data_IF_273002774953
#
_entry.id   IF_273002774953
#
_cell.length_a   1.000
_cell.length_b   1.000
_cell.length_c   1.000
_cell.angle_alpha   90.00
_cell.angle_beta   90.00
_cell.angle_gamma   90.00
#
_symmetry.space_group_name_H-M   'P 1'
#
loop_
_entity.id
_entity.type
_entity.pdbx_description
1 polymer ?
#
# COMPACT_ATOMS: atom_id res chain seq x y z
N UNK A 1 78.41 28.95 40.04
CA UNK A 1 77.51 29.73 39.63
C UNK A 1 76.32 29.22 38.64
N UNK A 2 74.95 28.83 39.24
CA UNK A 2 73.81 28.26 39.16
C UNK A 2 73.32 29.10 38.09
N UNK A 3 72.58 28.46 36.62
CA UNK A 3 71.87 29.23 35.89
C UNK A 3 70.82 27.63 35.41
N UNK A 4 69.90 28.18 35.98
CA UNK A 4 68.54 27.29 36.02
C UNK A 4 67.66 27.43 34.42
N UNK A 5 67.39 26.64 33.79
CA UNK A 5 66.39 26.21 33.14
C UNK A 5 65.30 25.58 33.41
N UNK A 6 63.87 26.51 33.74
CA UNK A 6 62.86 25.82 33.63
C UNK A 6 62.15 25.25 33.03
N UNK A 7 61.53 23.85 32.89
CA UNK A 7 61.02 23.55 31.61
C UNK A 7 59.55 23.84 32.68
N UNK A 8 58.75 24.34 31.20
CA UNK A 8 56.93 24.22 31.17
C UNK A 8 56.87 22.80 30.99
N UNK A 9 56.00 22.07 31.97
CA UNK A 9 55.42 21.07 31.11
C UNK A 9 53.82 21.52 31.03
N UNK A 10 53.38 21.38 29.43
CA UNK A 10 51.87 22.07 29.03
C UNK A 10 51.28 20.43 29.42
N UNK A 11 50.40 20.34 29.93
CA UNK A 11 49.54 18.86 30.09
C UNK A 11 48.58 19.59 28.85
N UNK A 12 48.33 18.56 28.07
CA UNK A 12 47.36 18.61 26.82
C UNK A 12 46.40 17.91 26.98
N UNK A 13 45.44 17.94 28.19
CA UNK A 13 44.34 17.27 28.26
C UNK A 13 43.45 16.84 27.42
N UNK A 14 43.93 16.00 26.26
CA UNK A 14 42.53 15.78 25.46
C UNK A 14 41.54 14.61 25.60
N UNK A 15 40.48 15.65 26.11
CA UNK A 15 38.89 15.08 26.12
C UNK A 15 38.62 13.93 25.56
N UNK A 16 38.90 12.84 25.39
CA UNK A 16 38.04 12.19 24.65
C UNK A 16 36.42 12.05 24.70
N UNK A 17 36.13 12.87 23.97
CA UNK A 17 34.13 12.37 23.73
C UNK A 17 34.24 11.42 22.87
N UNK A 18 34.09 10.02 23.67
CA UNK A 18 33.72 9.01 23.02
C UNK A 18 32.15 9.16 22.75
N UNK A 19 32.32 9.47 21.04
CA UNK A 19 31.02 9.44 20.55
C UNK A 19 30.06 8.11 20.33
N UNK A 20 29.39 7.80 21.37
CA UNK A 20 28.62 6.43 21.31
C UNK A 20 27.59 6.63 20.29
N UNK A 21 28.44 6.35 19.33
CA UNK A 21 27.35 5.52 18.01
C UNK A 21 26.49 4.61 18.28
N UNK A 22 25.05 4.95 18.84
CA UNK A 22 24.15 4.12 19.13
C UNK A 22 23.80 3.38 17.29
N UNK A 23 24.31 2.06 17.41
CA UNK A 23 24.23 1.08 16.48
C UNK A 23 22.64 0.44 16.35
N UNK A 24 21.79 1.88 15.95
CA UNK A 24 20.76 1.26 15.12
C UNK A 24 20.59 -0.34 14.91
N UNK A 25 19.87 -1.20 15.53
CA UNK A 25 19.50 -2.35 14.65
C UNK A 25 18.79 -2.43 13.83
N UNK A 26 19.70 -3.06 12.48
CA UNK A 26 19.20 -3.39 11.42
C UNK A 26 17.90 -4.06 11.71
N UNK A 27 16.44 -4.31 10.61
CA UNK A 27 15.82 -5.17 10.28
C UNK A 27 16.29 -6.69 10.71
N UNK A 28 16.06 -7.42 11.40
CA UNK A 28 16.14 -9.00 11.39
C UNK A 28 16.46 -9.32 9.79
N UNK A 29 17.56 -10.59 9.87
CA UNK A 29 17.03 -11.51 8.19
C UNK A 29 15.66 -12.22 8.04
N UNK A 30 15.98 -11.87 6.62
CA UNK A 30 14.09 -12.84 6.11
C UNK A 30 14.12 -14.22 7.15
N UNK A 31 13.33 -14.68 7.75
CA UNK A 31 13.29 -16.52 7.92
C UNK A 31 12.24 -16.75 7.06
N UNK A 32 11.80 -17.74 6.46
CA UNK A 32 11.14 -18.24 5.80
C UNK A 32 10.03 -19.05 6.82
N UNK A 33 8.70 -18.79 6.41
CA UNK A 33 7.41 -19.26 7.39
C UNK A 33 6.05 -18.35 6.23
N UNK A 34 5.16 -19.21 6.78
CA UNK A 34 3.64 -18.72 6.64
C UNK A 34 3.40 -17.87 7.49
N UNK A 35 1.83 -17.01 7.20
CA UNK A 35 1.49 -15.86 7.96
C UNK A 35 -0.08 -17.09 8.85
N UNK A 36 0.61 -16.21 10.19
CA UNK A 36 -0.90 -17.10 11.04
C UNK A 36 -1.15 -16.20 12.17
N UNK A 37 -2.53 -17.00 12.29
CA UNK A 37 -3.31 -15.68 12.89
C UNK A 37 -2.99 -14.92 14.27
N UNK A 38 -2.66 -13.75 14.45
CA UNK A 38 -2.67 -13.20 15.55
C UNK A 38 -3.82 -12.74 16.06
N UNK A 39 -4.09 -12.48 17.60
CA UNK A 39 -5.11 -11.41 18.04
C UNK A 39 -4.73 -9.50 17.54
N UNK A 40 -5.90 -9.31 16.65
CA UNK A 40 -5.42 -7.95 15.61
C UNK A 40 -6.55 -7.52 16.45
N UNK A 41 -6.25 -6.25 17.14
CA UNK A 41 -6.97 -5.23 17.64
C UNK A 41 -7.54 -4.28 16.93
N UNK A 42 -6.98 -3.34 15.71
CA UNK A 42 -6.98 -3.23 14.86
C UNK A 42 -6.11 -2.88 13.57
N UNK A 43 -6.70 -3.05 12.40
CA UNK A 43 -5.65 -2.59 10.98
C UNK A 43 -5.70 -1.57 10.12
N UNK A 44 -4.13 -1.29 9.74
CA UNK A 44 -4.42 0.22 9.16
C UNK A 44 -3.53 0.23 7.91
N UNK A 45 -3.39 1.29 7.05
CA UNK A 45 -2.77 0.59 5.71
C UNK A 45 -1.60 2.17 5.95
N UNK A 46 -0.85 1.84 5.16
CA UNK A 46 0.11 3.16 4.32
C UNK A 46 1.01 2.50 3.35
N UNK A 47 1.23 3.36 2.77
CA UNK A 47 2.65 3.46 1.30
C UNK A 47 3.32 4.92 0.70
N UNK A 48 3.82 5.03 -0.07
CA UNK A 48 4.68 5.43 -0.91
C UNK A 48 4.22 5.70 -2.19
N UNK A 49 3.84 6.79 -2.83
CA UNK A 49 3.89 6.61 -4.59
C UNK A 49 2.70 5.54 -4.78
N UNK A 50 3.05 4.88 -5.70
CA UNK A 50 2.26 3.65 -6.20
C UNK A 50 1.12 2.97 -4.81
N UNK A 51 2.15 2.52 -4.43
CA UNK A 51 1.96 2.02 -2.52
C UNK A 51 0.61 3.19 -1.89
N UNK A 52 1.03 4.26 -2.17
CA UNK A 52 0.37 5.18 -1.37
C UNK A 52 -0.93 5.26 -2.27
N UNK A 53 -1.60 5.15 -3.71
CA UNK A 53 -2.44 5.62 -4.36
C UNK A 53 -3.02 3.99 -4.04
N UNK A 54 -2.58 2.84 -3.88
CA UNK A 54 -2.96 1.48 -3.51
C UNK A 54 -3.50 1.98 -1.75
N UNK A 55 -3.12 1.79 -1.23
CA UNK A 55 -2.73 2.43 0.19
C UNK A 55 -4.44 3.24 0.20
N UNK A 56 -4.70 3.98 -0.12
CA UNK A 56 -5.84 4.95 -0.44
C UNK A 56 -6.84 4.00 -0.78
N UNK A 57 -6.48 2.91 -2.08
CA UNK A 57 -7.38 2.37 -2.34
C UNK A 57 -8.17 1.45 -1.71
N UNK A 58 -7.09 0.72 -0.67
CA UNK A 58 -7.52 -0.50 0.58
C UNK A 58 -8.90 0.41 1.56
N UNK A 59 -7.85 1.68 1.52
CA UNK A 59 -8.87 2.38 2.93
C UNK A 59 -10.48 2.65 2.43
N UNK A 60 -10.45 3.22 0.96
CA UNK A 60 -11.67 3.46 0.48
C UNK A 60 -12.76 2.30 0.27
N UNK A 61 -11.90 1.10 -0.85
CA UNK A 61 -13.02 0.25 -0.94
C UNK A 61 -13.22 -0.71 0.17
N UNK A 62 -12.26 -1.13 1.10
CA UNK A 62 -12.31 -1.62 2.46
C UNK A 62 -12.17 -1.10 3.82
N UNK A 63 -13.36 -0.09 3.63
CA UNK A 63 -13.12 1.10 4.79
C UNK A 63 -13.77 0.20 6.32
N UNK A 64 -14.11 -0.96 6.31
CA UNK A 64 -14.88 -1.76 7.02
C UNK A 64 -13.73 -2.52 7.66
N UNK A 65 -12.18 -3.04 7.03
CA UNK A 65 -11.08 -3.42 7.48
C UNK A 65 -10.07 -2.22 8.51
N UNK A 66 -9.88 -1.10 7.30
CA UNK A 66 -8.43 -0.15 7.76
C UNK A 66 -9.25 1.14 8.52
N UNK A 67 -8.92 1.11 9.27
CA UNK A 67 -9.66 2.10 10.58
C UNK A 67 -8.84 3.70 10.49
N UNK A 68 -7.56 3.21 9.14
CA UNK A 68 -7.00 4.77 8.72
C UNK A 68 -6.03 4.14 7.79
N UNK A 69 -5.35 5.77 7.44
CA UNK A 69 -4.33 5.24 6.38
C UNK A 69 -3.23 6.36 6.15
N UNK A 70 -1.82 6.21 6.07
CA UNK A 70 -0.95 6.90 6.01
C UNK A 70 -0.21 6.69 4.65
N UNK A 71 -0.83 8.22 4.23
CA UNK A 71 0.05 8.42 2.82
C UNK A 71 1.58 9.42 2.31
N UNK A 72 2.35 8.86 1.77
CA UNK A 72 3.33 9.47 1.26
C UNK A 72 2.97 9.69 -0.46
N UNK A 73 3.02 10.90 -0.82
CA UNK A 73 3.20 11.63 -1.89
C UNK A 73 2.50 10.56 -3.27
N UNK A 74 0.89 10.69 -3.16
CA UNK A 74 -0.08 10.28 -3.69
C UNK A 74 -1.08 11.08 -4.22
N UNK A 75 -2.13 10.28 -4.72
CA UNK A 75 -3.34 11.18 -5.34
C UNK A 75 -4.80 10.21 -4.82
N UNK A 76 -5.95 11.10 -5.62
CA UNK A 76 -7.13 11.05 -5.22
C UNK A 76 -7.93 9.44 -5.76
N UNK A 77 -8.77 9.21 -4.74
CA UNK A 77 -8.98 7.48 -5.49
C UNK A 77 -9.54 6.99 -6.79
N UNK A 78 -8.90 6.38 -7.84
CA UNK A 78 -9.28 6.61 -9.29
C UNK A 78 -8.93 7.30 -9.77
N UNK A 79 -7.76 8.11 -9.38
CA UNK A 79 -7.38 8.99 -9.70
C UNK A 79 -7.02 8.58 -11.82
N UNK A 80 -6.24 7.71 -12.20
CA UNK A 80 -5.37 7.72 -13.14
C UNK A 80 -7.09 6.70 -14.03
N UNK A 81 -8.10 6.57 -13.70
CA UNK A 81 -9.80 6.02 -14.31
C UNK A 81 -9.15 5.37 -15.47
N UNK A 82 -8.39 4.18 -15.09
CA UNK A 82 -8.23 2.89 -15.66
C UNK A 82 -7.35 3.42 -17.27
N UNK A 83 -6.74 4.25 -17.13
CA UNK A 83 -5.71 4.91 -18.47
C UNK A 83 -4.49 5.76 -18.00
N UNK A 84 -3.14 4.75 -18.10
CA UNK A 84 -1.84 5.37 -18.27
C UNK A 84 -1.36 7.08 -18.88
N UNK A 85 -2.31 7.26 -19.83
CA UNK A 85 -2.00 9.16 -20.01
C UNK A 85 -2.20 9.68 -18.55
N UNK A 86 -3.62 9.69 -18.56
CA UNK A 86 -4.43 10.35 -17.27
C UNK A 86 -3.33 9.93 -16.00
N UNK A 87 -3.00 8.99 -15.74
CA UNK A 87 -2.01 8.50 -14.73
C UNK A 87 -0.78 9.25 -14.88
N UNK A 88 -0.01 9.44 -16.05
CA UNK A 88 1.27 10.12 -15.67
C UNK A 88 0.95 12.16 -16.22
N UNK A 89 -0.38 12.20 -17.21
CA UNK A 89 -0.29 13.83 -17.14
C UNK A 89 -1.40 14.51 -16.56
N UNK A 90 -2.19 13.62 -16.31
CA UNK A 90 -2.69 14.07 -14.84
C UNK A 90 -2.50 14.09 -13.64
N UNK A 91 -2.55 13.06 -13.15
CA UNK A 91 -1.79 12.14 -11.68
C UNK A 91 -0.92 12.35 -11.14
N UNK A 92 0.06 12.44 -11.90
CA UNK A 92 1.46 13.00 -11.52
C UNK A 92 2.12 14.21 -12.10
N UNK A 93 1.94 14.44 -13.59
CA UNK A 93 2.66 16.08 -14.40
C UNK A 93 1.72 17.27 -14.14
N UNK A 94 0.68 16.74 -13.97
CA UNK A 94 -0.70 17.74 -14.07
C UNK A 94 -0.56 18.80 -15.12
N UNK A 95 -0.02 17.95 -16.46
CA UNK A 95 -0.01 18.48 -17.72
C UNK A 95 -1.90 18.22 -18.25
N UNK A 96 -2.73 17.44 -18.15
CA UNK A 96 -3.69 17.18 -18.74
C UNK A 96 -4.53 17.46 -17.66
N UNK A 97 -5.80 17.75 -17.83
CA UNK A 97 -7.09 17.73 -16.83
C UNK A 97 -7.34 16.65 -16.28
N UNK A 98 -7.68 16.74 -14.95
CA UNK A 98 -7.86 15.24 -14.11
C UNK A 98 -9.72 16.06 -13.36
N UNK A 99 -10.52 14.40 -13.26
CA UNK A 99 -11.50 14.58 -12.57
C UNK A 99 -11.09 15.13 -10.97
N UNK A 100 -12.13 16.38 -10.77
CA UNK A 100 -11.74 16.90 -9.50
C UNK A 100 -11.94 16.46 -8.43
N UNK A 101 -11.85 17.01 -6.88
CA UNK A 101 -12.47 15.64 -6.00
C UNK A 101 -13.58 15.80 -5.54
N UNK A 102 -14.53 16.94 -6.15
CA UNK A 102 -16.21 16.50 -5.83
C UNK A 102 -16.33 15.10 -6.74
N UNK A 103 -16.01 15.27 -8.00
CA UNK A 103 -16.24 14.18 -9.41
C UNK A 103 -15.79 13.03 -8.65
N UNK A 104 -14.94 13.08 -8.33
CA UNK A 104 -13.89 11.36 -7.43
C UNK A 104 -14.57 11.04 -6.45
N UNK A 105 -15.33 11.94 -5.40
CA UNK A 105 -16.20 11.86 -3.88
C UNK A 105 -17.66 10.73 -4.68
N UNK A 106 -17.91 11.25 -5.62
CA UNK A 106 -19.43 11.33 -6.28
C UNK A 106 -19.18 9.87 -7.03
N UNK A 107 -18.18 9.51 -7.22
CA UNK A 107 -17.69 8.33 -8.04
C UNK A 107 -17.58 7.01 -6.74
N UNK A 108 -16.86 7.69 -6.14
CA UNK A 108 -16.68 6.27 -4.64
C UNK A 108 -18.20 6.58 -4.26
N UNK A 109 -19.24 7.32 -3.82
CA UNK A 109 -20.42 7.45 -3.28
C UNK A 109 -21.22 6.42 -4.21
N UNK A 110 -21.12 6.53 -5.62
CA UNK A 110 -22.01 5.76 -6.90
C UNK A 110 -21.38 3.90 -6.66
N UNK A 111 -20.02 4.03 -6.37
CA UNK A 111 -20.01 2.41 -6.08
C UNK A 111 -19.61 2.00 -4.85
N UNK A 112 -19.96 3.03 -3.90
CA UNK A 112 -20.57 2.23 -2.27
C UNK A 112 -21.97 2.04 -2.41
N UNK A 113 -22.34 2.76 -2.98
CA UNK A 113 -24.11 2.33 -3.44
C UNK A 113 -24.60 1.09 -4.57
N UNK A 114 -23.41 0.94 -5.09
CA UNK A 114 -23.55 -0.17 -6.01
C UNK A 114 -22.79 -1.31 -5.49
N UNK A 115 -22.69 -1.28 -4.22
CA UNK A 115 -22.14 -2.64 -3.43
C UNK A 115 -20.21 -3.13 -3.44
N UNK A 116 -19.80 -2.01 -4.31
CA UNK A 116 -17.98 -2.80 -5.25
C UNK A 116 -17.17 -1.88 -4.16
N UNK A 117 -17.65 -0.59 -3.07
CA UNK A 117 -17.01 -0.35 -1.99
C UNK A 117 -17.72 -0.28 -0.93
N UNK A 118 -17.13 -0.71 0.70
CA UNK A 118 -17.55 -0.21 1.70
C UNK A 118 -18.50 0.86 1.94
N UNK A 119 -19.74 1.02 2.64
CA UNK A 119 -19.92 2.38 2.99
C UNK A 119 -19.25 3.69 3.20
N UNK A 120 -19.14 4.58 2.35
CA UNK A 120 -18.30 5.79 2.77
C UNK A 120 -18.74 6.33 4.09
N UNK A 121 -19.45 5.95 4.93
CA UNK A 121 -19.89 6.44 5.95
C UNK A 121 -18.90 5.74 7.11
N UNK A 122 -18.27 4.90 6.47
CA UNK A 122 -16.60 4.27 7.29
C UNK A 122 -16.04 5.35 7.58
N UNK A 123 -15.29 6.15 6.08
CA UNK A 123 -14.51 6.81 6.29
C UNK A 123 -14.76 8.44 6.98
N UNK A 124 -15.99 8.52 7.59
CA UNK A 124 -16.42 9.44 8.27
C UNK A 124 -15.54 9.48 9.63
N UNK A 125 -14.26 10.39 10.00
CA UNK A 125 -14.33 10.73 11.33
C UNK A 125 -12.77 9.47 10.79
N UNK A 126 -12.47 8.67 10.22
CA UNK A 126 -11.27 8.16 9.97
C UNK A 126 -9.82 8.56 9.99
N UNK A 127 -8.93 8.57 10.57
CA UNK A 127 -7.80 9.19 10.73
C UNK A 127 -7.02 8.72 9.47
N UNK A 128 -6.68 9.84 8.90
CA UNK A 128 -6.10 9.47 7.41
C UNK A 128 -4.99 10.82 7.70
N UNK A 129 -3.66 10.62 7.64
CA UNK A 129 -2.41 11.41 7.36
C UNK A 129 -1.87 11.04 6.26
N UNK A 130 -1.57 12.37 5.96
CA UNK A 130 -0.64 12.23 4.40
C UNK A 130 0.84 13.41 4.28
N UNK A 131 1.64 12.80 3.60
CA UNK A 131 2.87 13.85 3.27
C UNK A 131 2.89 13.82 2.06
N UNK A 132 3.59 15.20 1.68
CA UNK A 132 4.29 15.82 0.36
C UNK A 132 5.25 16.34 0.59
N UNK A 133 6.30 16.02 0.30
CA UNK A 133 7.86 16.72 0.03
C UNK A 133 7.87 17.60 -0.87
N UNK A 134 8.24 19.35 -0.50
CA UNK A 134 8.63 20.67 -1.36
C UNK A 134 8.85 20.50 -2.81
N UNK A 135 9.79 19.18 -2.49
CA UNK A 135 10.93 18.88 -3.77
C UNK A 135 10.63 17.52 -4.50
N UNK A 136 9.15 17.05 -4.31
CA UNK A 136 8.61 16.24 -4.74
C UNK A 136 8.90 16.91 -6.21
N UNK A 137 9.03 16.46 -7.57
CA UNK A 137 8.67 16.38 -8.68
C UNK A 137 8.06 15.39 -9.46
N UNK A 138 8.00 14.19 -8.86
CA UNK A 138 7.37 13.02 -9.29
C UNK A 138 6.13 13.34 -9.68
N UNK A 139 5.25 13.57 -8.29
CA UNK A 139 4.26 13.80 -8.41
C UNK A 139 3.61 14.84 -7.81
N UNK A 140 3.48 15.76 -8.26
CA UNK A 140 2.98 17.10 -8.34
C UNK A 140 2.17 17.48 -6.85
N UNK A 141 2.28 18.58 -5.86
CA UNK A 141 1.87 18.96 -4.89
C UNK A 141 0.15 18.97 -4.91
N UNK A 142 0.05 19.53 -6.11
CA UNK A 142 -1.84 19.85 -6.53
C UNK A 142 -2.01 18.65 -6.60
N UNK A 143 -1.82 17.12 -6.55
CA UNK A 143 -2.44 15.89 -7.23
C UNK A 143 -2.25 15.27 -5.38
N UNK A 144 -1.60 15.68 -4.25
CA UNK A 144 -1.75 15.33 -2.88
C UNK A 144 -2.90 16.12 -1.85
N UNK A 145 -3.22 17.57 -2.76
CA UNK A 145 -3.56 18.45 -2.16
C UNK A 145 -5.09 18.02 -2.80
N UNK A 146 -5.30 17.59 -4.07
CA UNK A 146 -6.58 17.16 -4.48
C UNK A 146 -7.03 15.23 -3.77
N UNK A 147 -5.87 14.66 -3.10
CA UNK A 147 -6.27 14.01 -2.11
C UNK A 147 -6.92 14.22 -0.48
N UNK A 148 -6.19 15.31 -0.33
CA UNK A 148 -6.55 16.17 1.13
C UNK A 148 -8.25 16.17 0.82
N UNK A 149 -8.38 16.69 -0.24
CA UNK A 149 -9.49 17.38 -0.13
C UNK A 149 -10.72 16.66 -0.35
N UNK A 150 -10.07 15.36 -1.35
CA UNK A 150 -11.20 14.00 -1.01
C UNK A 150 -11.14 13.36 0.45
N UNK A 151 -10.40 13.22 0.53
CA UNK A 151 -10.90 12.72 2.06
C UNK A 151 -11.79 13.37 2.96
N UNK A 152 -11.18 14.73 3.19
CA UNK A 152 -11.90 16.06 3.73
C UNK A 152 -13.49 16.04 3.34
N UNK A 153 -13.77 15.61 2.27
CA UNK A 153 -15.13 15.75 1.70
C UNK A 153 -15.86 14.65 1.57
N UNK A 154 -15.39 13.62 2.43
CA UNK A 154 -15.60 12.77 2.57
C UNK A 154 -15.90 12.37 4.08
N UNK A 155 -15.82 13.50 4.76
CA UNK A 155 -15.80 13.18 6.49
C UNK A 155 -14.46 13.02 6.95
N UNK A 156 -13.43 12.19 6.75
CA UNK A 156 -12.12 12.06 7.58
C UNK A 156 -11.45 13.18 8.12
N UNK A 157 -10.81 12.80 9.24
CA UNK A 157 -10.03 13.15 9.68
C UNK A 157 -8.81 13.49 9.12
N UNK A 158 -8.33 14.53 8.50
CA UNK A 158 -7.15 14.55 7.56
C UNK A 158 -6.00 15.85 7.87
N UNK A 159 -4.86 14.97 8.60
CA UNK A 159 -3.65 15.58 8.95
C UNK A 159 -2.58 15.37 7.33
N UNK A 160 -2.29 16.78 7.22
CA UNK A 160 -1.68 16.81 6.10
C UNK A 160 -0.33 17.41 6.30
N UNK A 161 1.01 16.81 6.29
CA UNK A 161 2.53 17.28 6.31
C UNK A 161 2.54 17.73 4.96
N UNK A 162 2.78 19.28 4.30
CA UNK A 162 3.44 19.57 3.20
C UNK A 162 4.79 20.60 3.01
N UNK A 163 5.59 20.66 4.43
CA UNK A 163 6.37 21.81 4.59
C UNK A 163 7.63 20.95 4.64
N UNK A 164 7.99 19.58 4.50
CA UNK A 164 9.37 19.12 4.63
C UNK A 164 9.56 19.38 3.11
N UNK A 165 11.70 19.96 3.00
CA UNK A 165 11.96 19.28 1.55
C UNK A 165 12.43 18.46 0.99
N UNK A 166 11.65 17.76 1.50
CA UNK A 166 11.69 16.18 1.11
C UNK A 166 11.72 16.23 -0.42
N UNK A 167 12.15 14.97 -0.93
CA UNK A 167 11.79 14.36 -2.67
C UNK A 167 10.95 13.45 -2.40
N UNK A 168 10.74 12.72 -3.58
CA UNK A 168 9.83 11.42 -3.82
C UNK A 168 10.07 10.42 -3.24
N UNK A 169 9.84 10.52 -2.11
CA UNK A 169 10.64 9.06 -0.97
C UNK A 169 9.76 9.00 0.41
N UNK A 170 9.79 8.09 1.11
CA UNK A 170 9.60 7.88 2.46
C UNK A 170 10.44 8.47 3.26
N UNK A 171 9.96 9.30 3.77
CA UNK A 171 11.19 10.05 5.16
C UNK A 171 10.85 9.09 6.01
N UNK A 172 11.58 8.93 6.75
CA UNK A 172 12.40 8.09 8.07
C UNK A 172 13.37 8.80 8.58
N UNK A 173 13.56 8.72 9.91
CA UNK A 173 15.18 9.48 10.87
C UNK A 173 16.11 8.62 10.52
N UNK A 174 15.93 7.25 9.67
CA UNK A 174 17.08 6.58 9.09
C UNK A 174 16.98 6.22 8.37
N UNK A 175 16.74 6.90 6.93
CA UNK A 175 16.38 6.64 5.47
C UNK A 175 17.94 7.25 4.89
N UNK A 176 18.56 6.47 4.09
CA UNK A 176 20.06 6.65 3.96
C UNK A 176 20.32 7.98 3.12
N UNK A 177 19.07 8.28 2.18
CA UNK A 177 19.49 8.97 1.33
C UNK A 177 18.92 10.98 1.98
N UNK A 178 19.20 11.81 1.46
CA UNK A 178 19.24 13.37 1.56
C UNK A 178 18.14 13.85 1.19
N UNK A 179 17.44 14.35 2.48
CA UNK A 179 16.26 14.62 2.25
C UNK A 179 15.76 14.96 1.12
N UNK A 180 16.36 15.63 0.01
CA UNK A 180 15.63 16.36 -1.28
C UNK A 180 15.91 14.91 -2.44
N UNK A 181 16.48 13.96 -2.41
CA UNK A 181 16.20 12.92 -2.93
C UNK A 181 15.73 12.56 -3.51
N UNK A 182 15.41 11.90 -5.19
CA UNK A 182 14.44 11.25 -5.33
C UNK A 182 15.30 10.48 -6.33
N UNK A 183 15.93 9.64 -5.70
CA UNK A 183 16.94 8.23 -6.02
C UNK A 183 16.44 6.66 -5.13
N UNK A 184 16.99 5.78 -5.63
CA UNK A 184 17.11 4.74 -4.86
C UNK A 184 17.81 5.06 -3.63
N UNK A 185 17.21 3.74 -2.60
CA UNK A 185 16.09 3.21 -1.74
C UNK A 185 14.80 4.20 -2.26
N UNK A 186 14.81 5.04 -2.40
CA UNK A 186 13.40 5.75 -2.35
C UNK A 186 13.27 6.35 -0.60
N UNK A 187 14.10 6.03 0.17
CA UNK A 187 13.81 6.11 1.78
C UNK A 187 15.01 7.16 2.44
N UNK A 188 14.32 8.43 2.13
CA UNK A 188 15.23 9.77 2.98
C UNK A 188 15.33 10.26 4.41
N UNK A 189 16.08 10.81 4.53
CA UNK A 189 16.18 11.33 5.77
C UNK A 189 16.38 12.72 5.45
N UNK A 190 15.50 13.22 6.55
CA UNK A 190 14.67 14.58 6.70
C UNK A 190 15.55 15.75 7.51
N UNK A 191 16.45 16.10 8.02
CA UNK A 191 17.15 16.55 9.52
C UNK A 191 17.16 15.45 10.35
N UNK A 192 15.93 16.04 11.64
CA UNK A 192 15.84 15.42 12.92
C UNK A 192 13.98 15.37 12.71
N UNK A 193 13.14 15.67 11.45
CA UNK A 193 11.67 15.41 11.55
C UNK A 193 11.49 13.68 11.43
N UNK A 194 10.48 12.94 12.06
CA UNK A 194 10.10 11.83 12.15
C UNK A 194 8.21 12.13 11.92
N UNK A 195 8.30 11.94 10.60
CA UNK A 195 7.00 11.89 9.57
C UNK A 195 6.19 10.54 10.02
N UNK A 196 7.19 9.03 10.14
CA UNK A 196 6.72 8.16 10.74
C UNK A 196 5.80 8.12 12.07
N UNK A 197 6.87 8.80 13.04
CA UNK A 197 5.73 9.13 14.29
C UNK A 197 4.57 9.86 14.01
N UNK A 198 4.65 11.06 13.40
CA UNK A 198 3.51 11.55 13.27
C UNK A 198 2.19 11.28 12.68
N UNK A 199 2.78 10.18 11.42
CA UNK A 199 1.51 9.19 10.93
C UNK A 199 1.23 8.46 11.91
N UNK A 200 1.97 7.75 12.91
CA UNK A 200 1.33 6.60 13.82
C UNK A 200 0.65 7.20 14.79
N UNK A 201 1.16 8.52 15.47
CA UNK A 201 0.28 9.40 16.55
C UNK A 201 -1.17 9.86 15.71
N UNK A 202 -1.03 10.26 14.57
CA UNK A 202 -2.17 10.86 14.08
C UNK A 202 -3.25 8.95 14.20
N UNK A 203 -2.60 8.18 13.17
CA UNK A 203 -3.40 7.01 13.08
C UNK A 203 -4.26 6.67 14.70
N UNK A 204 -2.74 6.50 15.52
CA UNK A 204 -3.49 5.71 16.57
C UNK A 204 -3.77 6.50 18.05
N UNK A 205 -3.91 7.69 18.02
CA UNK A 205 -4.18 8.88 19.16
C UNK A 205 -2.76 8.98 19.90
N UNK A 206 -1.98 7.73 20.14
CA UNK A 206 -1.09 7.64 21.33
C UNK A 206 0.20 6.94 20.26
N UNK A 207 1.36 7.00 20.19
CA UNK A 207 2.53 6.40 20.12
C UNK A 207 3.66 6.50 20.98
N UNK A 208 3.89 5.40 21.34
CA UNK A 208 5.50 5.14 22.59
C UNK A 208 6.36 5.79 21.65
N UNK A 209 7.52 6.18 21.79
CA UNK A 209 8.80 6.23 21.18
C UNK A 209 9.25 5.27 20.82
N UNK A 210 9.94 5.23 19.56
CA UNK A 210 10.40 3.94 18.74
C UNK A 210 11.56 3.28 19.53
N UNK A 211 11.47 2.12 19.59
CA UNK A 211 12.85 1.23 20.36
C UNK A 211 14.29 1.97 19.78
N UNK A 212 15.08 1.91 20.55
CA UNK A 212 16.17 2.65 20.74
C UNK A 212 17.31 1.05 20.82
N UNK A 213 16.91 -0.31 21.56
CA UNK A 213 17.66 -1.36 21.65
C UNK A 213 17.16 -1.87 20.36
N UNK A 214 17.66 -2.92 20.22
CA UNK A 214 17.95 -4.74 18.90
C UNK A 214 16.49 -4.25 19.02
N UNK A 215 15.82 -4.56 18.18
CA UNK A 215 14.57 -5.35 17.46
C UNK A 215 14.35 -6.48 17.92
N UNK A 216 13.04 -6.95 18.63
CA UNK A 216 13.39 -7.82 18.83
C UNK A 216 12.14 -9.18 18.54
N UNK A 217 11.42 -8.86 17.27
CA UNK A 217 10.67 -9.31 16.59
C UNK A 217 11.67 -10.16 15.50
N UNK A 218 10.58 -10.78 14.67
CA UNK A 218 10.91 -11.70 13.36
C UNK A 218 10.47 -11.07 12.16
N UNK A 219 11.40 -11.21 11.07
CA UNK A 219 10.60 -11.13 9.81
C UNK A 219 10.44 -12.31 9.24
N UNK A 220 9.33 -12.53 9.09
CA UNK A 220 8.68 -13.84 8.06
C UNK A 220 8.40 -13.37 6.87
N UNK A 221 9.16 -13.98 6.14
CA UNK A 221 9.20 -14.18 4.46
C UNK A 221 8.41 -15.30 4.09
N UNK A 222 7.04 -15.01 3.56
CA UNK A 222 5.75 -15.93 2.92
C UNK A 222 5.75 -15.96 1.24
N UNK A 223 5.18 -16.88 0.90
CA UNK A 223 5.07 -17.36 -0.51
C UNK A 223 3.55 -16.64 -0.71
N UNK A 224 3.66 -15.52 -1.58
CA UNK A 224 2.23 -14.97 -1.97
C UNK A 224 1.02 -15.29 -2.54
N UNK A 225 1.63 -16.79 -3.32
CA UNK A 225 1.33 -17.27 -4.31
C UNK A 225 -0.54 -18.12 -3.05
N UNK A 226 0.20 -18.35 -2.13
CA UNK A 226 -1.55 -18.99 -1.10
C UNK A 226 -2.26 -17.95 -0.85
N UNK A 227 -2.02 -16.67 -1.27
CA UNK A 227 -2.82 -15.16 -0.80
C UNK A 227 -3.59 -14.97 -2.50
N UNK A 228 -2.72 -15.41 -3.33
CA UNK A 228 -3.59 -14.84 -4.61
C UNK A 228 -4.49 -15.30 -5.32
N UNK A 229 -5.97 -14.92 -5.84
CA UNK A 229 -6.78 -15.78 -6.58
C UNK A 229 -6.13 -16.71 -7.77
N UNK A 230 -6.12 -17.72 -7.57
CA UNK A 230 -5.47 -18.45 -8.61
C UNK A 230 -4.08 -19.27 -8.82
N UNK A 231 -3.65 -18.86 -7.57
CA UNK A 231 -2.30 -18.74 -6.76
C UNK A 231 -0.66 -18.86 -8.10
N UNK A 232 -1.16 -17.70 -8.72
CA UNK A 232 -0.12 -17.35 -9.28
C UNK A 232 0.06 -15.83 -9.12
N UNK A 233 0.82 -15.39 -8.15
CA UNK A 233 1.47 -14.28 -7.93
C UNK A 233 1.62 -13.26 -9.19
N UNK A 234 2.69 -13.48 -10.06
CA UNK A 234 2.67 -12.68 -11.40
C UNK A 234 1.81 -12.38 -12.48
N UNK A 235 0.68 -13.37 -12.19
CA UNK A 235 -0.78 -13.09 -13.42
C UNK A 235 -1.28 -11.61 -12.79
N UNK A 236 -0.72 -11.20 -11.19
CA UNK A 236 -1.58 -9.86 -10.89
C UNK A 236 -0.33 -8.74 -10.57
N UNK A 237 0.80 -8.88 -11.14
CA UNK A 237 2.35 -8.01 -10.71
C UNK A 237 2.55 -8.17 -9.62
N UNK A 238 2.34 -8.66 -8.72
CA UNK A 238 2.87 -9.55 -7.34
C UNK A 238 3.92 -10.10 -7.45
N UNK A 239 5.11 -10.14 -6.56
CA UNK A 239 6.29 -11.01 -6.36
C UNK A 239 5.72 -12.08 -5.75
N UNK A 240 6.71 -13.67 -5.94
CA UNK A 240 6.66 -14.73 -5.20
C UNK A 240 6.29 -14.17 -3.33
N UNK A 241 7.23 -13.43 -3.28
CA UNK A 241 7.46 -13.23 -2.00
C UNK A 241 7.29 -11.87 -1.27
N UNK A 242 6.35 -12.24 0.34
CA UNK A 242 6.03 -11.10 0.63
C UNK A 242 6.78 -11.20 2.27
N UNK A 243 6.58 -10.06 3.10
CA UNK A 243 7.51 -10.10 4.26
C UNK A 243 6.58 -9.45 5.35
N UNK A 244 6.54 -9.95 6.69
CA UNK A 244 5.80 -9.72 7.50
C UNK A 244 6.86 -9.75 9.10
N UNK A 245 7.05 -8.40 9.20
CA UNK A 245 7.48 -7.75 10.97
C UNK A 245 6.67 -8.22 12.41
N UNK A 246 7.01 -9.01 12.53
CA UNK A 246 6.09 -9.19 14.05
C UNK A 246 7.09 -9.51 15.49
N UNK A 247 6.68 -7.92 15.73
CA UNK A 247 7.35 -8.30 17.56
C UNK A 247 7.11 -8.86 18.68
N UNK A 248 7.96 -9.29 19.02
CA UNK A 248 8.13 -11.18 20.08
C UNK A 248 6.27 -10.99 20.98
N UNK A 249 6.39 -9.04 21.37
CA UNK A 249 5.20 -8.98 22.27
C UNK A 249 3.91 -9.50 21.62
N UNK A 250 3.79 -9.41 20.25
CA UNK A 250 2.82 -10.32 19.82
C UNK A 250 2.58 -11.60 19.38
N UNK A 251 3.29 -12.46 19.60
CA UNK A 251 3.20 -13.61 20.12
C UNK A 251 2.11 -14.39 21.34
N UNK A 252 1.78 -13.23 22.02
CA UNK A 252 0.83 -13.47 23.06
C UNK A 252 0.20 -12.10 23.51
N UNK A 253 0.29 -11.10 22.93
CA UNK A 253 -0.14 -9.66 23.20
C UNK A 253 -1.51 -9.38 21.74
N UNK A 254 -2.82 -8.75 22.07
CA UNK A 254 -3.38 -7.95 21.17
C UNK A 254 -2.39 -7.09 20.35
N UNK A 255 -2.21 -6.97 19.45
CA UNK A 255 -1.12 -5.96 18.25
C UNK A 255 -2.24 -5.48 17.02
N UNK A 256 -1.76 -4.37 16.60
CA UNK A 256 -2.41 -3.54 15.45
C UNK A 256 -1.86 -4.44 14.14
N UNK A 257 -2.31 -4.24 13.26
CA UNK A 257 -1.65 -4.50 12.39
C UNK A 257 -1.13 -3.11 10.93
N UNK A 258 -0.33 -2.93 10.79
CA UNK A 258 0.20 -1.96 9.75
C UNK A 258 -0.04 -2.69 8.71
N UNK A 259 -0.54 -2.31 7.34
CA UNK A 259 -0.27 -2.78 6.09
C UNK A 259 0.46 -2.10 5.16
N UNK A 260 2.22 -2.04 5.03
CA UNK A 260 2.88 -0.97 4.57
C UNK A 260 3.12 -1.55 2.98
N UNK A 261 3.13 -0.36 2.19
CA UNK A 261 3.13 -0.82 0.87
C UNK A 261 3.97 -0.13 0.15
N UNK A 262 5.25 -0.36 -0.61
CA UNK A 262 6.00 0.31 -1.35
C UNK A 262 5.76 0.97 -2.43
N UNK A 263 6.59 1.68 -2.82
CA UNK A 263 6.31 2.69 -4.16
C UNK A 263 7.10 2.38 -5.40
N UNK A 264 6.93 2.43 -6.48
CA UNK A 264 7.34 1.90 -7.55
C UNK A 264 9.40 2.15 -7.60
N UNK A 265 10.03 1.27 -8.27
CA UNK A 265 11.28 0.77 -7.65
C UNK A 265 11.48 0.57 -6.26
N UNK A 266 11.14 0.09 -5.71
CA UNK A 266 11.57 -0.66 -4.38
C UNK A 266 10.98 -1.69 -4.06
N UNK A 267 10.12 -2.21 -5.12
CA UNK A 267 9.94 -4.09 -4.73
C UNK A 267 11.67 -5.00 -4.09
N UNK A 268 11.23 -5.67 -3.80
CA UNK A 268 12.24 -6.40 -2.57
C UNK A 268 13.50 -7.16 -3.86
N UNK A 269 13.08 -7.47 -4.82
CA UNK A 269 13.69 -8.06 -6.18
C UNK A 269 14.39 -6.97 -7.07
N UNK A 270 14.54 -5.91 -6.26
CA UNK A 270 15.61 -4.44 -7.04
C UNK A 270 16.07 -3.66 -5.81
N UNK A 271 15.28 -3.33 -4.76
CA UNK A 271 16.03 -2.82 -3.32
C UNK A 271 16.16 -3.66 -1.97
N UNK A 272 15.77 -4.86 -2.27
CA UNK A 272 16.34 -5.89 -1.21
C UNK A 272 15.10 -5.60 -0.17
N UNK A 273 15.59 -5.59 1.97
CA UNK A 273 15.12 -5.12 2.60
C UNK A 273 14.74 -3.75 2.99
N UNK A 274 15.69 -2.72 1.72
CA UNK A 274 15.41 -1.45 2.34
C UNK A 274 14.44 -0.40 3.02
N UNK A 275 13.16 -0.84 1.85
CA UNK A 275 12.07 -0.03 3.47
C UNK A 275 11.85 -0.82 4.31
N UNK A 276 11.93 -2.23 4.91
CA UNK A 276 11.84 -2.78 5.89
C UNK A 276 12.60 -2.25 6.70
N UNK A 277 13.88 -2.24 6.40
CA UNK A 277 15.63 -1.76 7.16
C UNK A 277 15.05 -0.23 7.46
N UNK A 278 14.77 0.88 6.92
CA UNK A 278 14.82 1.87 6.63
C UNK A 278 13.71 2.77 6.56
N UNK A 279 13.00 2.43 6.79
CA UNK A 279 11.02 2.79 6.96
C UNK A 279 10.81 3.18 8.10
N UNK A 280 11.71 2.59 9.47
CA UNK A 280 11.65 3.31 10.65
C UNK A 280 10.18 2.77 11.50
N UNK A 281 9.53 1.91 10.52
CA UNK A 281 8.34 1.13 11.09
C UNK A 281 8.69 0.36 12.13
N UNK A 282 9.01 -0.73 12.11
CA UNK A 282 9.82 -1.64 12.89
C UNK A 282 10.30 -1.23 14.40
N UNK A 283 10.80 -0.60 14.40
CA UNK A 283 11.03 0.59 15.81
C UNK A 283 10.41 0.98 16.60
N UNK A 284 8.91 1.65 15.72
CA UNK A 284 7.38 1.71 16.44
C UNK A 284 7.02 0.69 16.85
N UNK A 285 7.12 -0.53 15.97
CA UNK A 285 6.47 -1.73 16.18
C UNK A 285 6.98 -2.58 17.11
N UNK A 286 7.93 -2.81 17.78
CA UNK A 286 8.45 -3.15 19.06
C UNK A 286 8.10 -2.24 20.12
N UNK A 287 7.47 -1.29 19.62
CA UNK A 287 7.19 -0.43 20.97
C UNK A 287 5.65 -0.10 21.30
N UNK A 288 4.95 -0.48 20.13
CA UNK A 288 3.59 -0.29 20.14
C UNK A 288 2.79 -1.33 20.08
N UNK A 289 3.14 -2.60 19.92
CA UNK A 289 2.67 -3.97 19.86
C UNK A 289 1.96 -3.70 18.34
N UNK A 290 2.76 -3.88 17.16
CA UNK A 290 2.04 -3.73 15.73
C UNK A 290 2.78 -4.44 15.17
N UNK A 291 2.60 -5.73 14.42
CA UNK A 291 2.92 -6.46 13.37
C UNK A 291 2.68 -5.01 12.13
N UNK A 292 3.63 -5.76 11.42
CA UNK A 292 3.93 -4.63 9.80
C UNK A 292 3.75 -5.64 8.67
N UNK A 293 2.47 -5.91 7.69
CA UNK A 293 2.77 -6.55 6.67
C UNK A 293 3.39 -5.48 5.68
N UNK A 294 4.38 -6.33 4.75
CA UNK A 294 5.01 -5.80 3.61
C UNK A 294 4.92 -6.67 2.47
N UNK A 295 3.47 -6.94 1.98
CA UNK A 295 3.45 -6.86 0.52
C UNK A 295 4.07 -6.52 -0.69
N UNK A 296 4.91 -7.74 -1.70
CA UNK A 296 5.39 -6.72 -2.20
C UNK A 296 4.83 -7.37 -3.84
N UNK A 297 4.29 -5.68 -4.92
CA UNK A 297 4.48 -5.99 -6.49
C UNK A 297 5.68 -6.44 -6.75
N UNK A 298 5.41 -6.85 -8.20
CA UNK A 298 6.75 -6.74 -8.67
C UNK A 298 6.11 -6.87 -10.66
N UNK A 299 7.28 -6.13 -10.98
CA UNK A 299 7.56 -6.03 -12.50
C UNK A 299 6.39 -7.00 -13.68
N UNK A 300 5.44 -6.50 -14.57
CA UNK A 300 5.18 -6.99 -15.66
C UNK A 300 4.92 -5.90 -16.70
N UNK A 301 4.50 -7.33 -17.72
CA UNK A 301 4.20 -5.90 -19.10
C UNK A 301 2.98 -4.99 -19.05
N UNK A 302 3.38 -3.34 -19.12
CA UNK A 302 2.46 -2.51 -18.69
C UNK A 302 2.63 -2.10 -17.31
N UNK A 303 3.54 -2.67 -16.70
CA UNK A 303 3.95 -2.25 -15.01
C UNK A 303 5.51 -2.26 -15.11
N UNK A 304 6.48 -1.85 -15.96
CA UNK A 304 7.80 -1.84 -15.90
C UNK A 304 8.72 -2.10 -14.72
N UNK A 305 8.28 -1.11 -13.78
CA UNK A 305 8.76 -0.51 -12.47
C UNK A 305 8.42 -1.12 -11.02
N UNK A 306 7.46 -2.13 -11.27
CA UNK A 306 6.94 -2.82 -10.46
C UNK A 306 5.76 -2.04 -8.92
N UNK A 307 4.80 -0.92 -9.73
CA UNK A 307 4.34 -0.25 -8.78
C UNK A 307 3.05 -1.06 -8.98
N UNK A 308 2.30 -0.51 -7.59
CA UNK A 308 0.85 -1.50 -7.27
C UNK A 308 0.07 -0.68 -8.39
N UNK A 309 -1.13 -1.43 -8.70
CA UNK A 309 -2.23 -0.96 -9.85
C UNK A 309 -3.22 -0.55 -9.04
N UNK A 310 -3.01 0.91 -9.79
CA UNK A 310 -3.64 2.58 -9.86
C UNK A 310 -3.98 2.79 -10.89
N UNK A 311 -3.63 2.22 -11.81
CA UNK A 311 -4.12 2.81 -13.02
C UNK A 311 -4.53 1.70 -14.24
N UNK A 312 -4.78 0.68 -13.66
CA UNK A 312 -5.99 -0.37 -14.23
C UNK A 312 -4.56 -1.39 -15.30
N UNK A 313 -3.70 -1.32 -14.97
CA UNK A 313 -2.66 -2.10 -16.15
C UNK A 313 -2.82 -3.28 -15.84
N UNK A 314 -3.75 -4.06 -14.61
CA UNK A 314 -3.60 -5.51 -14.48
C UNK A 314 -5.29 -5.73 -14.86
N UNK A 315 -6.24 -5.10 -14.30
CA UNK A 315 -7.49 -5.07 -14.23
C UNK A 315 -8.21 -3.91 -14.20
N UNK A 316 -9.64 -3.68 -14.96
CA UNK A 316 -10.52 -2.52 -14.47
C UNK A 316 -11.04 -2.91 -13.50
N UNK A 317 -11.08 -3.33 -12.85
CA UNK A 317 -11.41 -3.53 -11.29
C UNK A 317 -10.45 -2.76 -10.42
N UNK A 318 -9.26 -2.80 -10.22
CA UNK A 318 -8.11 -2.31 -9.83
C UNK A 318 -8.55 -1.52 -8.66
N UNK A 319 -9.21 -0.66 -8.77
CA UNK A 319 -9.91 0.38 -7.70
C UNK A 319 -11.20 -0.33 -6.76
N UNK A 320 -11.66 -1.48 -7.11
CA UNK A 320 -12.86 -2.12 -6.23
C UNK A 320 -12.28 -3.23 -5.63
N UNK A 321 -13.22 -3.27 -4.64
CA UNK A 321 -12.74 -4.99 -3.60
C UNK A 321 -12.61 -6.28 -4.83
N UNK A 322 -12.91 -6.32 -5.85
CA UNK A 322 -12.38 -7.50 -6.67
C UNK A 322 -11.36 -6.87 -7.69
N UNK A 323 -10.33 -6.42 -6.90
CA UNK A 323 -9.45 -5.56 -7.40
C UNK A 323 -7.81 -6.64 -7.47
N UNK A 324 -7.64 -7.40 -8.15
CA UNK A 324 -7.36 -8.72 -7.92
C UNK A 324 -6.14 -8.14 -6.32
N UNK A 325 -4.89 -7.30 -6.89
CA UNK A 325 -3.70 -6.89 -6.03
C UNK A 325 -4.34 -6.56 -4.53
N UNK A 326 -5.80 -5.72 -4.50
CA UNK A 326 -6.10 -5.39 -3.10
C UNK A 326 -7.15 -6.81 -2.77
N UNK A 327 -7.72 -7.18 -3.41
CA UNK A 327 -8.62 -8.84 -2.88
C UNK A 327 -6.80 -9.74 -1.97
N UNK A 328 -5.85 -9.77 -3.03
CA UNK A 328 -4.56 -10.87 -2.72
C UNK A 328 -4.44 -10.08 -1.51
N UNK A 329 -3.96 -8.65 -1.30
CA UNK A 329 -3.53 -8.21 0.08
C UNK A 329 -4.50 -8.52 1.33
N UNK A 330 -5.69 -8.17 0.93
CA UNK A 330 -7.00 -8.49 1.63
C UNK A 330 -6.86 -10.09 2.81
N UNK A 331 -6.43 -11.28 1.43
CA UNK A 331 -6.69 -12.87 1.76
C UNK A 331 -5.08 -12.84 3.31
N UNK A 332 -3.75 -11.98 2.94
CA UNK A 332 -2.53 -11.72 4.02
C UNK A 332 -3.34 -10.88 5.52
N UNK A 333 -3.77 -10.14 5.26
CA UNK A 333 -4.51 -9.51 6.41
C UNK A 333 -5.47 -10.10 7.20
N UNK A 334 -5.93 -11.17 6.39
CA UNK A 334 -7.09 -12.36 7.05
C UNK A 334 -6.57 -13.29 7.36
N UNK A 335 -5.28 -14.00 7.01
CA UNK A 335 -4.20 -14.77 7.49
C UNK A 335 -3.71 -14.65 8.75
N UNK A 336 -3.61 -13.07 8.84
CA UNK A 336 -2.48 -11.98 10.20
C UNK A 336 -3.72 -12.24 11.15
N UNK A 337 -4.84 -12.44 11.26
CA UNK A 337 -6.33 -12.54 11.70
C UNK A 337 -6.90 -10.80 12.21
N UNK A 338 -6.29 -9.99 10.93
CA UNK A 338 -6.54 -8.45 10.16
C UNK A 338 -7.63 -7.99 10.67
N UNK A 339 -9.06 -9.11 10.16
CA UNK A 339 -10.39 -8.46 10.16
C UNK A 339 -11.35 -8.57 11.32
N UNK A 340 -11.67 -8.13 11.88
CA UNK A 340 -12.48 -8.20 12.82
C UNK A 340 -13.85 -9.17 12.70
N UNK A 341 -13.43 -10.13 14.16
CA UNK A 341 -14.57 -11.26 13.50
C UNK A 341 -16.27 -10.95 13.19
N UNK A 342 -16.46 -10.91 11.86
CA UNK A 342 -17.70 -11.89 11.63
C UNK A 342 -17.44 -13.12 11.55
N UNK A 343 -18.45 -13.96 12.64
CA UNK A 343 -17.89 -14.84 13.06
C UNK A 343 -17.84 -15.86 11.04
N UNK A 344 -16.92 -16.75 11.15
CA UNK A 344 -16.94 -17.80 9.86
C UNK A 344 -18.36 -18.81 10.02
N UNK A 345 -19.26 -18.23 8.58
CA UNK A 345 -20.14 -18.32 8.42
C UNK A 345 -19.98 -20.33 7.69
N UNK A 346 -19.71 -21.07 8.92
CA UNK A 346 -19.99 -22.57 8.29
C UNK A 346 -20.70 -22.57 7.18
N UNK A 347 -20.40 -23.01 6.11
CA UNK A 347 -21.00 -23.60 4.63
C UNK A 347 -22.16 -24.08 4.80
N UNK A 348 -23.08 -23.14 5.22
CA UNK A 348 -24.48 -24.04 4.89
C UNK A 348 -24.40 -24.03 3.06
N UNK A 349 -24.62 -25.33 2.60
CA UNK A 349 -25.33 -25.11 1.22
C UNK A 349 -26.52 -24.53 1.05
N UNK A 350 -25.77 -23.06 0.54
CA UNK A 350 -27.10 -22.33 0.02
C UNK A 350 -27.61 -23.35 -1.61
N UNK A 351 -28.66 -23.04 -1.91
CA UNK A 351 -29.14 -23.51 -3.13
C UNK A 351 -28.62 -23.42 -4.20
N UNK A 352 -27.61 -23.86 -5.14
CA UNK A 352 -27.01 -23.54 -6.51
C UNK A 352 -27.99 -22.45 -7.27
N UNK A 353 -28.32 -21.69 -7.47
CA UNK A 353 -29.21 -20.41 -8.46
C UNK A 353 -28.30 -20.92 -9.37
N UNK A 354 -29.38 -21.59 -10.52
CA UNK A 354 -29.20 -21.64 -11.71
C UNK A 354 -28.61 -20.67 -12.73
N UNK A 355 -27.67 -20.78 -13.22
CA UNK A 355 -26.34 -19.69 -14.16
C UNK A 355 -27.62 -18.99 -14.29
N UNK A 356 -28.24 -17.66 -14.82
CA UNK A 356 -28.61 -17.05 -15.83
C UNK A 356 -27.81 -16.37 -16.68
N UNK A 357 -28.67 -16.63 -18.22
CA UNK A 357 -27.82 -16.23 -18.84
C UNK A 357 -28.01 -14.53 -19.45
N UNK A 358 -26.53 -13.61 -19.48
CA UNK A 358 -26.25 -12.34 -19.43
C UNK A 358 -25.89 -11.81 -21.01
N UNK A 359 -26.99 -11.09 -21.49
CA UNK A 359 -26.81 -10.27 -22.82
C UNK A 359 -25.92 -9.04 -22.34
N UNK A 360 -25.11 -8.93 -23.15
CA UNK A 360 -24.76 -7.66 -23.25
C UNK A 360 -23.48 -7.30 -24.46
N UNK A 361 -23.03 -6.14 -24.47
CA UNK A 361 -22.20 -5.59 -25.74
C UNK A 361 -20.90 -6.64 -25.07
N UNK A 362 -19.62 -6.59 -25.92
CA UNK A 362 -18.55 -7.16 -25.60
C UNK A 362 -18.05 -6.38 -24.85
N UNK A 363 -17.87 -5.12 -25.22
CA UNK A 363 -17.41 -4.10 -24.32
C UNK A 363 -17.74 -4.31 -22.83
N UNK A 364 -19.15 -4.52 -22.59
CA UNK A 364 -19.98 -4.82 -21.29
C UNK A 364 -19.62 -6.03 -20.62
N UNK A 365 -18.91 -7.19 -20.95
CA UNK A 365 -18.88 -7.88 -21.02
C UNK A 365 -17.59 -7.98 -19.86
N UNK A 366 -16.79 -7.28 -20.91
CA UNK A 366 -15.03 -6.86 -20.28
C UNK A 366 -15.09 -6.12 -18.91
N UNK A 367 -15.90 -5.10 -19.26
CA UNK A 367 -15.88 -4.16 -17.87
C UNK A 367 -16.96 -5.09 -16.30
N UNK A 368 -17.61 -5.77 -16.75
CA UNK A 368 -18.04 -6.76 -15.71
C UNK A 368 -17.31 -7.48 -15.17
N UNK A 369 -16.04 -7.78 -15.58
CA UNK A 369 -15.65 -9.51 -15.54
C UNK A 369 -16.06 -10.38 -15.79
N UNK A 370 -17.06 -10.54 -16.76
CA UNK A 370 -17.61 -11.80 -17.49
C UNK A 370 -16.54 -11.91 -19.02
N UNK A 371 -15.60 -11.50 -19.42
CA UNK A 371 -15.16 -11.28 -20.57
C UNK A 371 -13.33 -10.64 -20.32
N UNK A 372 -12.61 -11.12 -20.96
CA UNK A 372 -11.56 -10.33 -21.18
C UNK A 372 -11.33 -9.76 -22.50
N UNK A 373 -10.07 -9.26 -22.97
CA UNK A 373 -9.70 -8.86 -24.61
C UNK A 373 -8.01 -8.91 -24.55
N UNK A 374 -8.11 -9.68 -26.08
CA UNK A 374 -6.54 -10.15 -26.46
C UNK A 374 -6.86 -9.55 -28.08
N UNK A 375 -5.36 -8.54 -28.29
CA UNK A 375 -5.33 -8.36 -29.79
C UNK A 375 -6.63 -7.74 -30.35
N UNK A 376 -7.73 -6.61 -29.89
CA UNK A 376 -8.99 -6.20 -30.18
C UNK A 376 -9.75 -6.96 -30.09
N UNK A 377 -9.97 -9.03 -29.76
CA UNK A 377 -11.36 -9.63 -29.47
C UNK A 377 -11.24 -9.68 -28.48
N UNK A 378 -12.59 -10.26 -28.07
CA UNK A 378 -13.25 -10.73 -26.65
C UNK A 378 -13.16 -12.13 -26.95
N UNK A 379 -13.02 -12.71 -25.25
CA UNK A 379 -13.20 -13.57 -25.02
C UNK A 379 -13.63 -13.82 -23.44
N UNK A 380 -14.45 -14.94 -23.38
CA UNK A 380 -15.36 -15.79 -22.45
C UNK A 380 -14.12 -15.69 -21.21
N UNK A 381 -14.04 -15.03 -19.59
CA UNK A 381 -13.07 -15.38 -18.70
C UNK A 381 -13.25 -17.02 -18.07
N UNK A 382 -12.19 -17.35 -18.31
CA UNK A 382 -11.99 -18.82 -17.94
C UNK A 382 -12.27 -19.44 -19.00
N UNK A 383 -13.35 -19.86 -19.25
CA UNK A 383 -13.19 -20.88 -20.81
C UNK A 383 -12.86 -20.53 -21.82
N UNK A 384 -11.97 -19.46 -22.03
CA UNK A 384 -11.72 -18.66 -23.58
C UNK A 384 -12.48 -18.65 -24.76
N UNK A 385 -13.95 -19.08 -24.70
CA UNK A 385 -14.72 -19.10 -25.21
C UNK A 385 -14.16 -17.69 -26.53
N UNK A 386 -14.46 -17.43 -28.27
CA UNK A 386 -14.20 -16.33 -28.53
C UNK A 386 -15.66 -15.39 -28.42
N UNK A 387 -15.48 -14.21 -28.38
CA UNK A 387 -16.78 -13.51 -28.30
C UNK A 387 -17.07 -12.71 -29.73
N UNK A 388 -16.46 -12.80 -30.09
CA UNK A 388 -15.87 -11.34 -31.64
C UNK A 388 -15.10 -9.81 -31.14
N UNK A 389 -15.15 -8.91 -31.08
CA UNK A 389 -14.79 -7.73 -31.56
C UNK A 389 -14.63 -7.49 -30.42
N UNK A 390 -13.87 -6.29 -29.47
CA UNK A 390 -14.17 -5.59 -28.69
C UNK A 390 -14.73 -4.47 -29.22
N UNK A 391 -15.83 -3.79 -29.17
CA UNK A 391 -16.62 -2.73 -29.14
C UNK A 391 -17.94 -2.86 -28.33
N UNK A 392 -18.93 -1.72 -28.48
CA UNK A 392 -19.83 -1.89 -27.91
C UNK A 392 -21.12 -2.21 -28.42
N UNK A 393 -20.99 -2.54 -30.13
CA UNK A 393 -22.20 -3.04 -30.53
C UNK A 393 -22.50 -4.51 -31.20
N UNK A 394 -21.19 -5.24 -30.98
CA UNK A 394 -20.99 -7.14 -30.88
C UNK A 394 -21.29 -6.97 -29.51
N UNK A 395 -22.57 -7.84 -29.67
CA UNK A 395 -23.02 -8.68 -28.34
C UNK A 395 -23.02 -10.17 -27.99
N UNK A 396 -22.71 -10.49 -27.40
CA UNK A 396 -22.68 -12.23 -26.43
C UNK A 396 -23.44 -12.24 -25.47
N UNK A 397 -23.64 -13.69 -25.09
CA UNK A 397 -24.60 -14.26 -24.13
C UNK A 397 -23.43 -14.90 -23.21
N UNK A 398 -23.28 -14.65 -21.96
CA UNK A 398 -23.04 -15.36 -21.01
C UNK A 398 -23.29 -15.97 -20.10
N UNK A 399 -23.09 -17.08 -19.39
CA UNK A 399 -23.61 -17.56 -18.28
C UNK A 399 -21.99 -17.96 -17.45
N UNK A 400 -22.35 -17.93 -15.84
CA UNK A 400 -21.43 -18.55 -15.06
C UNK A 400 -21.31 -19.72 -14.81
N UNK A 401 -20.67 -20.79 -14.76
CA UNK A 401 -20.88 -21.72 -14.79
C UNK A 401 -20.26 -22.09 -13.46
N UNK A 402 -19.15 -21.29 -12.66
CA UNK A 402 -18.28 -21.61 -11.73
C UNK A 402 -17.54 -20.16 -11.36
N UNK A 403 -17.58 -19.51 -10.17
CA UNK A 403 -16.86 -18.47 -10.07
C UNK A 403 -16.05 -18.06 -10.78
N UNK A 404 -15.82 -17.01 -11.31
CA UNK A 404 -14.76 -16.77 -12.70
C UNK A 404 -14.49 -17.48 -14.10
N UNK A 405 -15.19 -18.62 -13.90
CA UNK A 405 -15.51 -19.21 -15.18
C UNK A 405 -16.76 -19.71 -16.13
N UNK A 406 -17.04 -17.95 -16.99
CA UNK A 406 -17.74 -18.02 -18.27
C UNK A 406 -18.44 -18.81 -19.17
N UNK A 407 -19.08 -18.88 -19.57
CA UNK A 407 -19.60 -19.84 -20.73
C UNK A 407 -20.61 -19.21 -21.83
N UNK A 408 -20.25 -19.27 -23.00
CA UNK A 408 -21.70 -19.13 -23.74
C UNK A 408 -22.62 -19.60 -23.66
N UNK A 409 -24.12 -18.37 -23.68
CA UNK A 409 -25.13 -19.67 -24.28
C UNK A 409 -25.11 -19.03 -25.50
#
# INVERSE_FOLDING_TARGET
MRIRRALLVVLTALGLTASLSIARASVPPPTRGTLTGYDISATYVSGLSSGGFMANQLHVAYSSVFKGAGIFSAGPYDCAQNNLNTALYACMETTLPRKTPAQLQQLTRDRAAAGKLDPVQNLSGAPVWLFHGTADATIKTAVNDDLATYYGGLGANVSYNKTSGAGHAWVSPIGPNDCGSTASPYVNKCGTTDPVKEMLAHLFGTVAPASTSPLTGKLIQFDQAAYVPGGDPGSVSLGSEGFAYVPKACEGASCKLMVTLHGCYQYHGLVGNALMDKGYLNEYADSNNMIVLYPQATTMIGNPRGCWDWWGYQSAAYPLKSGPQMASIIAMVKALGGVEGEGDPTPTPTPTPTPECITASNYAHTTAGRAYVRSGQTYAAGSNQPLGLWNTFTSSTLKQTSPGHWVTC
#
